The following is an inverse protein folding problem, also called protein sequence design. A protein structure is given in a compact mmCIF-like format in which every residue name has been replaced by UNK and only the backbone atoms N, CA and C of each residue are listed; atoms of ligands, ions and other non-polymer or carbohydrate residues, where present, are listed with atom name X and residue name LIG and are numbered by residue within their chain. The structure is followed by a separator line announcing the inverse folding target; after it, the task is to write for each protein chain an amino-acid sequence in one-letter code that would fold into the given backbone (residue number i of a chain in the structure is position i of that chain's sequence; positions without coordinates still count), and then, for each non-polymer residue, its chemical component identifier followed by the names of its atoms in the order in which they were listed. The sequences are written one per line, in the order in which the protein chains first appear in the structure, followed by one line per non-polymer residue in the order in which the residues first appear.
data_IF_244732979049
#
_entry.id   IF_244732979049
#
_cell.length_a   1.000
_cell.length_b   1.000
_cell.length_c   1.000
_cell.angle_alpha   90.00
_cell.angle_beta   90.00
_cell.angle_gamma   90.00
#
_symmetry.space_group_name_H-M   'P 1'
#
loop_
_entity.id
_entity.type
_entity.pdbx_description
1 polymer ?
#
# COMPACT_ATOMS: atom_id res chain seq x y z
N UNK A 1 -6.13 -4.52 -12.92
CA UNK A 1 -5.57 -3.14 -12.84
C UNK A 1 -4.74 -2.89 -11.44
N UNK A 2 -4.02 -2.45 -12.07
CA UNK A 2 -2.96 -2.16 -10.32
C UNK A 2 -3.30 -1.41 -9.73
N UNK A 3 -3.49 -1.30 -8.12
CA UNK A 3 -3.76 -0.35 -7.01
C UNK A 3 -2.87 -0.64 -6.06
N UNK A 4 -2.60 0.71 -5.04
CA UNK A 4 -1.75 0.12 -3.75
C UNK A 4 -1.90 -0.01 -2.86
N UNK A 5 -3.69 -0.46 -3.01
CA UNK A 5 -4.61 -0.87 -2.14
C UNK A 5 -5.44 -1.65 -2.41
N UNK A 6 -6.40 -2.37 -1.89
CA UNK A 6 -6.99 -3.36 -2.29
C UNK A 6 -8.71 -3.54 -0.83
N UNK A 7 -9.56 -3.64 -1.46
CA UNK A 7 -10.93 -3.60 -0.37
C UNK A 7 -11.17 -5.26 -0.75
N UNK A 8 -12.00 -5.04 0.33
CA UNK A 8 -12.85 -6.30 0.42
C UNK A 8 -13.96 -5.82 1.55
N UNK A 9 -15.15 -7.40 0.96
CA UNK A 9 -15.98 -7.45 1.89
C UNK A 9 -15.92 -8.29 2.68
N UNK A 10 -15.45 -8.48 4.21
CA UNK A 10 -15.56 -9.78 5.20
C UNK A 10 -17.36 -10.45 5.10
N UNK A 11 -17.34 -11.58 5.56
CA UNK A 11 -18.35 -12.08 6.33
C UNK A 11 -18.07 -11.42 7.46
N UNK A 12 -19.57 -10.79 7.63
CA UNK A 12 -19.89 -10.67 8.81
C UNK A 12 -21.09 -11.66 9.62
N UNK A 13 -20.15 -12.34 11.22
CA UNK A 13 -20.99 -13.30 11.97
C UNK A 13 -22.03 -12.12 12.35
N UNK A 14 -23.57 -13.55 13.24
CA UNK A 14 -24.21 -12.61 13.90
C UNK A 14 -23.91 -12.70 15.67
N UNK A 15 -22.54 -13.77 15.18
CA UNK A 15 -22.09 -13.78 16.46
C UNK A 15 -21.04 -13.08 17.04
N UNK A 16 -20.49 -12.30 16.12
CA UNK A 16 -19.22 -11.39 16.13
C UNK A 16 -19.53 -10.40 17.33
N UNK A 17 -18.62 -10.63 18.29
CA UNK A 17 -18.61 -9.81 19.62
C UNK A 17 -18.30 -8.33 19.30
N UNK A 18 -17.83 -7.79 18.34
CA UNK A 18 -17.74 -6.83 18.00
C UNK A 18 -18.74 -6.13 17.54
N UNK A 19 -18.45 -4.70 17.11
CA UNK A 19 -18.89 -4.11 15.84
C UNK A 19 -19.08 -4.18 14.39
N UNK A 20 -19.48 -5.07 13.63
CA UNK A 20 -18.49 -5.21 12.62
C UNK A 20 -18.11 -4.21 11.28
N UNK A 21 -16.71 -4.52 11.13
CA UNK A 21 -15.71 -3.59 10.16
C UNK A 21 -16.40 -4.15 8.46
N UNK A 22 -17.37 -3.37 7.81
CA UNK A 22 -18.00 -3.98 6.82
C UNK A 22 -17.00 -3.99 5.74
N UNK A 23 -15.89 -3.04 5.61
CA UNK A 23 -15.20 -3.15 4.48
C UNK A 23 -13.86 -2.78 5.02
N UNK A 24 -12.85 -4.28 4.47
CA UNK A 24 -11.42 -4.11 5.28
C UNK A 24 -10.25 -4.20 4.15
N UNK A 25 -9.26 -3.12 4.63
CA UNK A 25 -8.24 -2.90 3.47
C UNK A 25 -7.07 -3.55 3.70
N UNK A 26 -5.98 -3.77 2.87
CA UNK A 26 -4.96 -3.96 2.96
C UNK A 26 -3.98 -3.53 1.99
N UNK A 27 -2.41 -3.37 1.87
CA UNK A 27 -1.63 -2.47 0.88
C UNK A 27 -1.38 -3.57 0.09
N UNK A 28 -1.23 -3.04 -1.16
CA UNK A 28 -0.40 -3.96 -2.37
C UNK A 28 0.34 -3.04 -2.77
N UNK A 29 1.72 -3.05 -2.62
CA UNK A 29 2.81 -1.77 -2.89
C UNK A 29 3.40 -2.69 -4.24
N UNK A 30 3.95 -1.92 -4.70
CA UNK A 30 4.44 -2.32 -6.06
C UNK A 30 5.28 -3.71 -5.93
N UNK A 31 6.20 -3.85 -4.94
CA UNK A 31 7.02 -5.11 -4.84
C UNK A 31 5.99 -6.44 -4.96
N UNK A 32 4.44 -6.27 -4.58
CA UNK A 32 4.29 -7.86 -4.69
C UNK A 32 3.86 -7.97 -6.27
N UNK A 33 4.06 -7.04 -7.61
CA UNK A 33 4.10 -7.71 -8.46
C UNK A 33 5.05 -7.83 -9.54
N UNK A 34 6.44 -7.23 -8.61
CA UNK A 34 7.63 -7.23 -9.46
C UNK A 34 8.38 -7.95 -8.77
N UNK A 35 8.66 -9.37 -9.65
CA UNK A 35 9.61 -10.60 -9.17
C UNK A 35 10.87 -10.25 -9.08
N UNK A 36 11.53 -9.71 -10.14
CA UNK A 36 12.60 -9.11 -9.46
C UNK A 36 13.15 -8.17 -9.96
N UNK A 37 14.16 -6.82 -9.36
CA UNK A 37 14.46 -5.81 -9.53
C UNK A 37 15.28 -5.42 -10.89
N UNK A 38 14.98 -4.84 -12.01
CA UNK A 38 15.63 -5.13 -12.97
C UNK A 38 17.14 -3.96 -12.82
N UNK A 39 17.80 -4.31 -13.48
CA UNK A 39 18.85 -3.25 -12.91
C UNK A 39 19.00 -1.31 -13.95
N UNK A 40 19.48 -0.35 -13.64
CA UNK A 40 18.90 0.80 -13.96
C UNK A 40 17.81 1.09 -13.84
N UNK A 41 16.99 0.61 -12.42
CA UNK A 41 15.72 1.40 -12.35
C UNK A 41 16.10 2.88 -11.68
N UNK A 42 15.36 3.71 -12.28
CA UNK A 42 15.48 5.48 -11.91
C UNK A 42 15.30 5.49 -10.43
N UNK A 43 15.93 6.35 -10.31
CA UNK A 43 16.32 6.48 -8.54
C UNK A 43 15.69 8.05 -7.93
N UNK A 44 15.32 8.51 -7.32
CA UNK A 44 14.81 9.79 -6.90
C UNK A 44 16.03 10.64 -6.80
N UNK A 45 16.02 11.76 -7.44
CA UNK A 45 17.21 12.72 -8.14
C UNK A 45 18.05 13.06 -6.34
N UNK A 46 17.40 12.75 -5.20
CA UNK A 46 18.16 13.43 -4.18
C UNK A 46 18.23 12.43 -3.50
N UNK A 47 19.02 12.11 -2.11
CA UNK A 47 18.77 11.11 -1.00
C UNK A 47 17.70 11.95 0.07
N UNK A 48 17.88 13.20 -0.28
CA UNK A 48 16.36 13.81 0.50
C UNK A 48 15.46 13.20 0.44
N UNK A 49 14.67 13.10 -1.08
CA UNK A 49 13.46 12.80 -1.09
C UNK A 49 13.29 11.20 -1.15
N UNK A 50 14.47 10.68 -1.15
CA UNK A 50 14.12 9.16 -1.18
C UNK A 50 13.98 8.67 0.03
N UNK A 51 14.60 9.35 1.22
CA UNK A 51 15.08 9.21 2.97
C UNK A 51 12.90 9.44 2.98
N UNK A 52 12.43 10.76 2.39
CA UNK A 52 11.26 11.21 2.87
C UNK A 52 10.38 10.07 2.39
N UNK A 53 10.80 9.47 0.84
CA UNK A 53 9.62 8.47 0.24
C UNK A 53 9.72 7.00 0.97
N UNK A 54 10.83 7.02 2.23
CA UNK A 54 11.51 5.61 2.41
C UNK A 54 12.04 4.74 1.38
N UNK A 55 11.97 4.83 0.10
CA UNK A 55 12.50 4.20 -1.01
C UNK A 55 13.48 4.65 -1.81
N UNK A 56 14.77 4.21 -2.43
CA UNK A 56 15.38 4.78 -3.05
C UNK A 56 14.73 5.02 -4.71
N UNK A 57 13.64 4.25 -4.92
CA UNK A 57 12.93 3.86 -6.34
C UNK A 57 11.61 4.54 -6.46
N UNK A 58 11.44 5.09 -7.51
CA UNK A 58 9.70 5.43 -7.79
C UNK A 58 9.01 4.93 -7.74
N UNK A 59 9.71 3.71 -8.39
CA UNK A 59 8.77 2.97 -9.19
C UNK A 59 8.12 1.64 -7.77
N UNK A 60 8.69 1.67 -7.33
CA UNK A 60 8.57 1.26 -5.72
C UNK A 60 8.10 1.94 -4.27
N UNK A 61 7.13 2.96 -4.88
CA UNK A 61 6.80 3.49 -4.07
C UNK A 61 5.50 3.47 -3.79
N UNK A 62 5.30 3.15 -2.24
CA UNK A 62 3.60 3.07 -2.43
C UNK A 62 3.18 3.94 -1.02
N UNK A 63 2.82 4.90 -0.79
CA UNK A 63 2.19 5.29 0.42
C UNK A 63 1.64 4.75 1.48
N UNK A 64 2.05 5.00 2.51
CA UNK A 64 1.94 3.90 3.91
C UNK A 64 1.89 5.20 4.96
N UNK A 65 0.10 5.32 5.91
CA UNK A 65 -0.74 4.54 5.57
C UNK A 65 -1.30 5.04 4.51
N UNK A 66 -2.46 4.55 3.88
CA UNK A 66 -3.35 4.31 3.14
C UNK A 66 -3.74 6.14 3.29
N UNK A 67 -3.72 6.88 1.67
CA UNK A 67 -4.08 8.41 2.53
C UNK A 67 -5.50 8.36 2.25
N UNK A 68 -6.49 7.49 1.36
CA UNK A 68 -7.89 7.59 1.58
C UNK A 68 -8.59 7.24 2.93
N UNK A 69 -7.61 6.39 3.74
CA UNK A 69 -7.71 6.31 5.07
C UNK A 69 -7.69 7.77 5.87
N UNK A 70 -8.65 8.60 5.70
CA UNK A 70 -8.84 9.95 6.80
C UNK A 70 -9.48 9.44 7.79
N UNK A 71 -8.41 9.41 8.91
CA UNK A 71 -8.69 8.92 10.17
C UNK A 71 -10.41 9.24 10.73
N UNK A 72 -10.95 8.59 11.09
CA UNK A 72 -12.49 9.50 11.62
C UNK A 72 -12.35 10.43 12.73
#
# INVERSE_FOLDING_TARGET
MFTQFKYWKPYISPFDPCEPIRIKSYSTPPQLYIQFQPPGLPQYPTAKQALHCGTLWPDLFSPYPNPEKKGN
#
